data_IF_941316411315
#
_entry.id   IF_941316411315
#
_cell.length_a   1.000
_cell.length_b   1.000
_cell.length_c   1.000
_cell.angle_alpha   90.00
_cell.angle_beta   90.00
_cell.angle_gamma   90.00
#
_symmetry.space_group_name_H-M   'P 1'
#
loop_
_entity.id
_entity.type
_entity.pdbx_description
1 polymer ?
#
# COMPACT_ATOMS: atom_id res chain seq x y z
N UNK A 1 2.58 -1.09 -28.99
CA UNK A 1 2.93 0.53 -28.78
C UNK A 1 1.88 1.42 -27.70
N UNK A 2 2.66 2.28 -27.38
CA UNK A 2 2.05 3.52 -26.46
C UNK A 2 0.65 3.60 -26.96
N UNK A 3 0.41 3.89 -28.79
CA UNK A 3 -1.00 4.42 -28.75
C UNK A 3 -2.13 3.00 -28.56
N UNK A 4 -1.46 1.92 -28.45
CA UNK A 4 -2.19 0.58 -27.98
C UNK A 4 -2.24 0.79 -26.91
N UNK A 5 -1.30 1.03 -26.06
CA UNK A 5 -2.14 0.95 -24.28
C UNK A 5 -2.75 2.28 -24.59
N UNK A 6 -2.55 3.10 -24.47
CA UNK A 6 -4.05 4.41 -24.53
C UNK A 6 -5.16 4.12 -25.22
N UNK A 7 -5.26 3.27 -26.32
CA UNK A 7 -6.41 2.78 -26.55
C UNK A 7 -6.96 1.77 -25.70
N UNK A 8 -6.40 0.78 -25.10
CA UNK A 8 -7.05 0.06 -24.24
C UNK A 8 -7.10 0.74 -23.08
N UNK A 9 -6.55 2.04 -22.34
CA UNK A 9 -6.95 2.41 -21.06
C UNK A 9 -8.10 3.28 -21.31
N UNK A 10 -8.43 4.02 -22.67
CA UNK A 10 -10.07 4.49 -23.15
C UNK A 10 -10.84 3.27 -23.62
N UNK A 11 -10.77 2.29 -23.91
CA UNK A 11 -11.81 1.18 -23.91
C UNK A 11 -12.69 0.48 -22.69
N UNK A 12 -11.00 0.92 -21.50
CA UNK A 12 -11.43 0.22 -20.30
C UNK A 12 -12.36 1.19 -19.46
N UNK A 13 -12.39 2.89 -20.25
CA UNK A 13 -12.75 3.18 -19.17
C UNK A 13 -12.00 3.99 -17.99
N UNK A 14 -10.87 4.12 -18.07
CA UNK A 14 -10.08 3.84 -17.44
C UNK A 14 -9.86 5.22 -16.28
N UNK A 15 -10.28 6.58 -16.94
CA UNK A 15 -10.37 7.80 -16.20
C UNK A 15 -11.56 8.10 -15.43
N UNK A 16 -12.82 7.75 -16.12
CA UNK A 16 -13.89 7.79 -15.13
C UNK A 16 -13.88 6.57 -14.36
N UNK A 17 -13.06 5.29 -14.55
CA UNK A 17 -13.33 4.41 -13.04
C UNK A 17 -12.57 5.01 -11.82
N UNK A 18 -11.46 5.56 -12.37
CA UNK A 18 -10.52 6.28 -11.08
C UNK A 18 -11.09 7.21 -10.24
N UNK A 19 -11.84 8.59 -10.90
CA UNK A 19 -12.82 9.31 -10.73
C UNK A 19 -13.60 8.75 -9.49
N UNK A 20 -14.73 7.84 -9.83
CA UNK A 20 -15.72 7.17 -9.81
C UNK A 20 -15.07 6.71 -8.05
N UNK A 21 -14.03 6.04 -8.10
CA UNK A 21 -13.06 5.13 -7.21
C UNK A 21 -13.10 6.50 -6.02
N UNK A 22 -12.36 7.46 -6.38
CA UNK A 22 -11.94 8.58 -5.79
C UNK A 22 -13.00 9.19 -4.82
N UNK A 23 -14.17 9.16 -5.45
CA UNK A 23 -15.35 10.09 -5.04
C UNK A 23 -15.96 8.97 -4.33
N UNK A 24 -15.75 7.13 -4.42
CA UNK A 24 -16.54 6.20 -3.50
C UNK A 24 -15.64 6.09 -2.14
N UNK A 25 -14.15 6.38 -2.57
CA UNK A 25 -13.21 6.56 -1.30
C UNK A 25 -13.34 7.40 -0.41
N UNK A 26 -13.69 8.67 -0.91
CA UNK A 26 -13.72 9.75 -0.06
C UNK A 26 -15.52 9.85 0.44
N UNK A 27 -16.29 8.95 0.28
CA UNK A 27 -17.61 8.86 0.73
C UNK A 27 -17.46 7.85 1.94
N UNK A 28 -16.54 6.85 1.69
CA UNK A 28 -16.64 5.60 3.04
C UNK A 28 -15.44 6.74 4.21
N UNK A 29 -14.82 8.11 4.09
CA UNK A 29 -13.75 8.54 4.79
C UNK A 29 -14.81 9.90 5.38
N UNK A 30 -15.48 10.31 4.87
CA UNK A 30 -16.70 11.49 5.01
C UNK A 30 -16.84 11.90 6.52
N UNK A 31 -17.15 10.57 7.05
CA UNK A 31 -17.42 10.46 8.73
C UNK A 31 -16.72 9.93 9.80
N UNK A 32 -15.12 10.07 9.00
CA UNK A 32 -14.34 9.41 10.42
C UNK A 32 -13.54 10.37 11.28
N UNK A 33 -13.87 11.62 10.84
CA UNK A 33 -13.13 12.73 11.57
C UNK A 33 -12.27 12.65 10.90
N UNK A 34 -11.53 12.47 9.64
CA UNK A 34 -9.92 12.90 9.02
C UNK A 34 -10.07 13.64 8.14
N UNK A 35 -9.55 14.82 7.98
CA UNK A 35 -9.74 16.02 6.85
C UNK A 35 -9.20 15.26 5.63
N UNK A 36 -10.11 15.17 4.69
CA UNK A 36 -9.75 14.56 3.32
C UNK A 36 -9.15 15.88 2.47
N UNK A 37 -8.09 16.05 1.50
CA UNK A 37 -7.38 16.99 0.66
C UNK A 37 -8.57 17.80 -0.09
N UNK A 38 -8.21 19.19 0.14
CA UNK A 38 -9.21 20.04 -0.55
C UNK A 38 -9.64 20.07 -2.21
N UNK A 39 -8.33 19.14 -2.46
CA UNK A 39 -8.37 19.08 -4.13
C UNK A 39 -7.29 18.25 -4.25
N UNK A 40 -7.75 17.22 -5.45
CA UNK A 40 -7.02 16.30 -6.00
C UNK A 40 -7.17 16.05 -7.45
N UNK A 41 -5.54 15.81 -8.03
CA UNK A 41 -5.11 15.42 -9.06
C UNK A 41 -4.97 14.49 -8.99
N UNK A 42 -5.45 13.25 -9.97
CA UNK A 42 -5.19 12.20 -10.30
C UNK A 42 -4.90 12.20 -11.81
N UNK A 43 -3.34 11.16 -12.32
CA UNK A 43 -3.00 10.80 -13.27
C UNK A 43 -2.31 9.87 -13.32
N UNK A 44 -3.18 9.03 -14.77
CA UNK A 44 -2.83 8.04 -15.73
C UNK A 44 -1.67 8.07 -16.85
N UNK A 45 -0.83 7.28 -15.99
CA UNK A 45 0.95 7.11 -17.14
C UNK A 45 0.83 6.08 -17.88
N UNK A 46 1.56 5.66 -19.15
CA UNK A 46 1.96 4.73 -19.53
C UNK A 46 3.09 4.29 -18.77
N UNK A 47 3.29 2.74 -18.36
CA UNK A 47 4.21 2.13 -18.28
C UNK A 47 4.94 1.74 -18.97
N UNK A 48 6.83 1.02 -18.84
CA UNK A 48 7.07 0.39 -19.48
C UNK A 48 6.72 -0.93 -18.97
N UNK A 49 6.40 -2.22 -19.85
CA UNK A 49 6.25 -3.79 -19.00
C UNK A 49 7.29 -4.13 -18.24
N UNK A 50 8.19 -3.92 -18.95
CA UNK A 50 9.51 -4.84 -18.91
C UNK A 50 9.75 -4.03 -16.98
N UNK A 51 10.07 -2.69 -17.08
CA UNK A 51 10.40 -2.18 -15.49
C UNK A 51 9.10 -3.05 -14.81
N UNK A 52 8.28 -2.86 -14.42
CA UNK A 52 7.18 -2.94 -14.02
C UNK A 52 6.72 -4.46 -14.29
N UNK A 53 7.93 -5.56 -14.63
CA UNK A 53 6.83 -7.09 -14.42
C UNK A 53 6.46 -7.55 -13.56
N UNK A 54 6.89 -7.25 -12.18
CA UNK A 54 7.55 -7.79 -10.98
C UNK A 54 6.10 -7.29 -9.83
N UNK A 55 5.33 -6.11 -10.37
CA UNK A 55 4.44 -5.54 -10.33
C UNK A 55 2.92 -6.07 -10.90
N UNK A 56 3.02 -6.69 -12.35
CA UNK A 56 2.37 -7.12 -12.94
C UNK A 56 1.87 -5.38 -13.94
N UNK A 57 2.49 -4.94 -14.07
CA UNK A 57 2.51 -4.04 -14.97
C UNK A 57 2.18 -2.79 -14.55
N UNK A 58 2.22 -2.10 -13.16
CA UNK A 58 1.39 -1.57 -12.63
C UNK A 58 1.56 -0.86 -11.35
N UNK A 59 1.88 0.20 -10.60
CA UNK A 59 2.06 0.97 -9.49
C UNK A 59 1.54 2.20 -9.42
N UNK A 60 1.41 3.15 -8.03
CA UNK A 60 1.06 4.00 -7.66
C UNK A 60 1.88 4.72 -6.66
N UNK A 61 1.72 6.35 -6.53
CA UNK A 61 2.35 7.31 -5.79
C UNK A 61 1.17 8.29 -5.51
N UNK A 62 0.88 7.69 -4.15
CA UNK A 62 -0.22 8.68 -3.68
C UNK A 62 0.30 9.51 -1.92
N UNK A 63 1.80 9.73 -2.02
CA UNK A 63 2.52 10.08 -0.58
C UNK A 63 2.79 11.43 -0.89
N UNK A 64 2.02 12.13 -2.09
CA UNK A 64 2.29 13.38 -2.38
C UNK A 64 0.92 14.39 -2.08
N UNK A 65 0.47 14.80 -1.02
CA UNK A 65 -0.99 15.31 -0.55
C UNK A 65 -1.10 16.44 -2.12
N UNK A 66 -2.45 16.15 -2.36
CA UNK A 66 -2.94 16.36 -3.20
C UNK A 66 -2.54 15.67 -5.17
N UNK A 67 -1.78 14.88 -5.04
CA UNK A 67 -1.63 14.41 -6.29
C UNK A 67 -1.24 12.72 -6.26
N UNK A 68 -2.00 12.13 -6.97
CA UNK A 68 -2.37 10.61 -6.99
C UNK A 68 -1.26 10.58 -8.68
N UNK A 69 -0.53 9.69 -8.77
CA UNK A 69 0.22 8.90 -9.54
C UNK A 69 -0.06 7.88 -9.97
N UNK A 70 -0.94 6.78 -11.03
CA UNK A 70 -0.93 5.54 -11.20
C UNK A 70 -0.30 5.47 -12.35
N UNK A 71 0.81 4.85 -12.56
CA UNK A 71 1.60 4.14 -13.96
C UNK A 71 1.10 2.78 -14.59
N UNK A 72 0.82 2.91 -15.33
CA UNK A 72 -0.18 1.19 -15.67
C UNK A 72 0.45 0.97 -17.30
N UNK A 73 1.31 -0.47 -17.53
CA UNK A 73 1.11 -1.18 -18.72
C UNK A 73 -0.64 -2.05 -18.82
N UNK A 74 -1.34 -1.37 -19.31
CA UNK A 74 -2.67 -1.46 -19.43
C UNK A 74 -2.94 -3.40 -19.89
N UNK A 75 -3.29 -4.19 -19.25
CA UNK A 75 -3.20 -5.64 -19.38
C UNK A 75 -4.55 -6.52 -18.80
N UNK A 76 -5.02 -7.66 -18.94
CA UNK A 76 -5.52 -8.19 -18.48
C UNK A 76 -6.21 -8.36 -17.05
N UNK A 77 -5.04 -8.72 -16.38
CA UNK A 77 -4.52 -8.16 -15.21
C UNK A 77 -4.91 -7.39 -14.28
N UNK A 78 -4.31 -5.91 -14.47
CA UNK A 78 -4.37 -4.32 -14.04
C UNK A 78 -5.23 -3.77 -13.92
N UNK A 79 -6.17 -4.21 -15.36
CA UNK A 79 -7.39 -2.92 -15.75
C UNK A 79 -7.99 -2.97 -14.79
N UNK A 80 -8.96 -4.89 -14.32
CA UNK A 80 -9.72 -4.73 -13.58
C UNK A 80 -9.41 -4.59 -12.25
N UNK A 81 -7.65 -4.22 -11.88
CA UNK A 81 -7.85 -3.99 -10.45
C UNK A 81 -7.02 -2.39 -10.37
N UNK A 82 -7.13 -1.44 -11.29
CA UNK A 82 -6.95 -0.17 -11.18
C UNK A 82 -7.80 0.42 -10.48
N UNK A 83 -8.76 0.14 -9.92
CA UNK A 83 -10.07 0.34 -8.56
C UNK A 83 -9.39 0.35 -7.32
N UNK A 84 -8.95 -0.38 -7.12
CA UNK A 84 -8.03 -1.19 -6.06
C UNK A 84 -6.80 -0.35 -5.90
N UNK A 85 -5.94 -0.09 -7.03
CA UNK A 85 -4.66 0.83 -6.81
C UNK A 85 -5.18 2.35 -6.53
N UNK A 86 -6.11 2.57 -7.22
CA UNK A 86 -6.35 3.74 -7.03
C UNK A 86 -6.98 4.36 -5.24
N UNK A 87 -7.70 3.20 -4.79
CA UNK A 87 -8.58 3.46 -3.57
C UNK A 87 -6.85 3.02 -2.78
N UNK A 88 -6.06 2.16 -2.93
CA UNK A 88 -4.45 2.10 -2.10
C UNK A 88 -3.97 3.64 -2.39
N UNK A 89 -3.54 4.47 -3.04
CA UNK A 89 -3.24 5.69 -3.18
C UNK A 89 -3.90 6.78 -2.52
N UNK A 90 -4.81 6.98 -3.11
CA UNK A 90 -6.19 7.80 -2.23
C UNK A 90 -6.26 7.58 -0.94
N UNK A 91 -6.08 6.39 -0.07
CA UNK A 91 -5.77 6.30 1.42
C UNK A 91 -3.72 7.10 1.73
N UNK A 92 -3.00 6.44 1.12
CA UNK A 92 -1.81 6.97 1.05
C UNK A 92 -2.32 8.99 1.29
N UNK A 93 -2.74 9.34 -0.09
CA UNK A 93 -3.05 10.63 0.02
C UNK A 93 -3.47 11.35 1.17
N UNK A 94 -4.69 10.88 1.71
CA UNK A 94 -5.75 11.42 3.10
C UNK A 94 -4.58 10.90 4.27
N UNK A 95 -3.76 10.25 4.05
CA UNK A 95 -2.65 10.11 5.50
C UNK A 95 -1.92 10.54 5.45
N UNK A 96 -1.12 11.18 4.45
CA UNK A 96 0.05 12.22 4.22
C UNK A 96 -0.37 13.58 4.33
N UNK A 97 -1.85 13.88 3.66
CA UNK A 97 -2.18 15.56 4.40
C UNK A 97 -2.37 15.47 6.07
N UNK A 98 -2.63 13.68 6.52
CA UNK A 98 -2.51 14.48 8.13
C UNK A 98 -1.75 14.36 9.29
N UNK A 99 -0.75 13.43 8.51
CA UNK A 99 0.87 13.49 9.16
C UNK A 99 2.29 14.10 8.34
N UNK A 100 2.94 14.87 9.24
CA UNK A 100 4.02 14.69 9.21
C UNK A 100 5.22 13.36 8.88
N UNK A 101 5.48 13.31 7.48
CA UNK A 101 6.24 12.12 7.23
C UNK A 101 7.70 12.59 7.11
N UNK A 102 8.10 11.97 7.49
CA UNK A 102 9.64 12.27 7.90
C UNK A 102 10.66 10.93 7.34
N UNK A 103 11.17 10.82 6.06
CA UNK A 103 11.77 9.57 5.69
C UNK A 103 13.37 9.56 6.68
N UNK A 104 13.95 10.23 6.97
CA UNK A 104 14.91 10.38 7.93
C UNK A 104 14.94 9.64 8.95
N UNK A 105 13.82 9.65 10.10
CA UNK A 105 13.19 8.84 11.07
C UNK A 105 12.05 7.73 11.13
N UNK A 106 11.86 7.55 10.11
CA UNK A 106 10.24 6.28 9.58
C UNK A 106 10.84 5.40 10.59
N UNK A 107 9.83 5.05 11.68
CA UNK A 107 10.36 3.20 12.22
C UNK A 107 10.07 2.73 10.97
N UNK A 108 10.27 1.14 10.96
CA UNK A 108 9.94 0.09 10.28
C UNK A 108 8.15 -0.15 10.73
N UNK A 109 7.69 -0.34 11.90
CA UNK A 109 6.87 -0.32 12.30
C UNK A 109 5.42 0.58 11.67
N UNK A 110 5.68 1.85 11.31
CA UNK A 110 5.34 2.96 11.34
C UNK A 110 5.20 2.58 9.36
N UNK A 111 6.23 2.25 8.52
CA UNK A 111 5.84 2.37 7.50
C UNK A 111 5.29 0.54 7.15
N UNK A 112 5.51 -0.33 7.95
CA UNK A 112 4.40 -1.07 7.88
C UNK A 112 2.73 -0.91 7.89
N UNK A 113 2.84 0.10 8.81
CA UNK A 113 1.47 0.39 9.25
C UNK A 113 0.45 1.23 7.56
N UNK A 114 1.69 2.35 7.26
CA UNK A 114 1.10 3.07 6.20
C UNK A 114 0.76 2.22 4.98
N UNK A 115 1.47 1.11 4.53
CA UNK A 115 1.27 0.22 3.46
C UNK A 115 0.08 -0.56 3.73
N UNK A 116 0.08 -1.31 4.93
CA UNK A 116 -0.82 -1.98 5.65
C UNK A 116 -2.51 -1.54 5.22
N UNK A 117 -2.42 -0.18 5.69
CA UNK A 117 -3.73 0.64 6.08
C UNK A 117 -4.10 0.79 4.84
N UNK A 118 -3.29 1.13 3.81
CA UNK A 118 -3.38 1.91 2.31
C UNK A 118 -4.52 0.12 1.67
N UNK A 119 -3.11 -0.84 1.62
CA UNK A 119 -3.81 -2.19 0.87
C UNK A 119 -5.47 -2.73 1.84
N UNK A 120 -5.56 -2.79 2.99
CA UNK A 120 -6.61 -3.22 3.86
C UNK A 120 -7.79 -2.09 3.58
N UNK A 121 -7.68 -0.62 3.59
CA UNK A 121 -8.45 -0.22 2.75
C UNK A 121 -9.17 -0.25 1.26
N UNK A 122 -8.46 -0.51 0.52
CA UNK A 122 -8.64 -0.64 -1.00
C UNK A 122 -9.14 -2.35 -0.84
N UNK A 123 -8.95 -3.27 0.41
CA UNK A 123 -9.87 -4.71 -0.02
C UNK A 123 -11.09 -4.69 0.91
N UNK A 124 -11.29 -3.54 1.69
CA UNK A 124 -12.48 -2.87 2.40
C UNK A 124 -13.50 -2.54 1.28
N UNK A 125 -13.01 -1.52 0.44
CA UNK A 125 -13.47 -1.02 -0.71
C UNK A 125 -14.04 -2.28 -1.93
N UNK A 126 -13.19 -2.77 -2.34
CA UNK A 126 -13.12 -3.94 -3.50
C UNK A 126 -13.41 -4.90 -3.19
N UNK A 127 -12.70 -6.43 -1.65
CA UNK A 127 -12.31 -6.97 -1.56
C UNK A 127 -11.15 -7.23 -2.15
N UNK A 128 -10.54 -8.96 -0.66
CA UNK A 128 -9.10 -9.15 -0.83
C UNK A 128 -8.98 -9.74 -2.16
N UNK A 129 -10.07 -10.38 -3.02
CA UNK A 129 -9.54 -10.39 -4.52
C UNK A 129 -8.83 -9.45 -5.44
N UNK A 130 -8.81 -8.19 -4.61
CA UNK A 130 -8.47 -7.11 -5.70
C UNK A 130 -7.50 -6.51 -5.09
N UNK A 131 -6.88 -6.84 -3.82
CA UNK A 131 -5.31 -6.66 -3.27
C UNK A 131 -3.80 -6.28 -4.29
N UNK A 132 -3.13 -5.56 -3.89
CA UNK A 132 -2.10 -5.91 -5.23
C UNK A 132 -1.32 -7.13 -4.89
N UNK A 133 -0.59 -7.22 -6.24
CA UNK A 133 0.17 -8.19 -6.40
C UNK A 133 1.41 -8.41 -5.41
N UNK A 134 1.75 -7.15 -4.80
CA UNK A 134 2.84 -6.71 -3.42
C UNK A 134 2.52 -7.59 -2.38
N UNK A 135 0.96 -7.68 -2.15
CA UNK A 135 0.41 -8.59 -1.01
C UNK A 135 0.27 -10.02 -1.36
N UNK A 136 -0.57 -10.24 -2.86
CA UNK A 136 -1.37 -11.47 -2.59
C UNK A 136 -0.44 -12.70 -3.69
N UNK A 137 0.68 -12.08 -3.96
CA UNK A 137 1.71 -13.16 -4.74
C UNK A 137 2.71 -13.87 -3.43
N UNK A 138 2.87 -13.31 -2.37
CA UNK A 138 3.47 -13.88 -1.40
C UNK A 138 3.18 -15.36 -0.84
N UNK A 139 3.96 -16.03 -0.69
CA UNK A 139 3.91 -17.44 -0.20
C UNK A 139 3.70 -17.84 1.31
N UNK A 140 2.77 -18.62 2.02
CA UNK A 140 2.43 -18.50 3.17
C UNK A 140 4.08 -18.80 4.04
N UNK A 141 4.78 -19.53 3.58
CA UNK A 141 6.34 -20.05 4.12
C UNK A 141 6.86 -18.86 4.26
N UNK A 142 6.86 -18.23 3.35
CA UNK A 142 8.07 -17.19 2.51
C UNK A 142 7.33 -15.51 3.77
N UNK A 143 5.97 -15.57 3.64
CA UNK A 143 5.35 -14.45 4.71
C UNK A 143 5.22 -14.92 6.29
N UNK A 144 5.62 -16.35 6.66
CA UNK A 144 5.82 -16.85 7.85
C UNK A 144 7.41 -16.52 8.19
N UNK A 145 7.98 -16.48 7.26
CA UNK A 145 9.50 -16.30 7.61
C UNK A 145 9.98 -14.94 7.77
N UNK A 146 9.30 -13.90 6.94
CA UNK A 146 9.31 -12.21 6.70
C UNK A 146 8.73 -11.98 8.13
N UNK A 147 7.78 -12.40 8.30
CA UNK A 147 7.41 -11.73 9.89
C UNK A 147 7.67 -12.18 11.03
N UNK A 148 8.68 -13.41 10.78
CA UNK A 148 9.43 -13.75 12.02
C UNK A 148 10.84 -12.77 11.70
N UNK A 149 11.20 -12.20 10.80
CA UNK A 149 12.87 -11.32 10.66
C UNK A 149 11.99 -9.92 11.32
N UNK A 150 11.04 -9.40 10.31
CA UNK A 150 10.65 -8.23 10.49
C UNK A 150 10.01 -7.86 11.93
N UNK A 151 9.49 -8.91 13.32
CA UNK A 151 8.98 -8.82 14.06
C UNK A 151 10.07 -8.53 14.62
N UNK A 152 11.17 -8.47 14.92
CA UNK A 152 12.19 -8.58 15.86
C UNK A 152 13.18 -7.40 15.83
N UNK A 153 12.30 -6.32 14.83
CA UNK A 153 13.36 -5.35 14.49
C UNK A 153 11.87 -3.84 13.77
N UNK A 154 11.00 -3.72 14.22
CA UNK A 154 9.80 -3.08 14.76
C UNK A 154 10.75 -1.53 14.61
N UNK A 155 11.21 -1.23 15.43
CA UNK A 155 11.81 0.01 15.96
C UNK A 155 13.24 0.71 14.93
N UNK A 156 13.94 -0.08 14.04
CA UNK A 156 14.67 -0.18 12.98
C UNK A 156 14.00 1.29 12.48
N UNK A 157 15.34 2.35 12.77
CA UNK A 157 14.65 3.60 11.44
C UNK A 157 15.77 3.91 10.52
N UNK A 158 14.58 5.22 9.44
CA UNK A 158 15.43 5.37 8.81
C UNK A 158 15.39 4.66 7.33
N UNK A 159 14.46 5.14 6.35
CA UNK A 159 14.05 4.78 4.79
C UNK A 159 14.86 4.18 4.73
N UNK A 160 16.81 4.35 4.41
CA UNK A 160 17.92 3.38 4.05
C UNK A 160 17.73 2.01 5.04
N UNK A 161 17.41 1.61 5.81
CA UNK A 161 17.55 0.49 6.60
C UNK A 161 15.97 0.32 6.49
N UNK A 162 15.11 0.54 6.59
CA UNK A 162 13.58 0.32 6.93
C UNK A 162 13.24 -0.18 5.06
N UNK A 163 13.50 0.27 4.44
CA UNK A 163 13.32 -0.27 2.83
C UNK A 163 14.01 -1.55 2.21
N UNK A 164 14.85 -2.32 3.37
CA UNK A 164 15.52 -3.71 3.11
C UNK A 164 14.55 -4.96 3.56
N UNK A 165 13.29 -4.60 4.83
CA UNK A 165 12.21 -5.32 5.01
C UNK A 165 11.30 -4.68 4.24
N UNK A 166 10.89 -3.96 3.84
CA UNK A 166 9.62 -3.38 2.82
C UNK A 166 9.83 -4.11 1.61
N UNK A 167 10.87 -3.75 0.79
CA UNK A 167 11.32 -4.28 -0.76
C UNK A 167 11.90 -5.42 -0.39
N UNK A 168 12.35 -6.17 0.60
CA UNK A 168 13.05 -7.30 0.62
C UNK A 168 14.15 -7.66 -0.55
N UNK A 169 14.65 -8.30 -1.20
CA UNK A 169 15.65 -9.06 -1.82
C UNK A 169 14.96 -8.33 -3.02
N UNK A 170 15.68 -7.04 -3.55
CA UNK A 170 15.16 -6.29 -4.69
C UNK A 170 16.08 -5.58 -5.43
N UNK A 171 16.51 -5.09 -6.64
CA UNK A 171 17.94 -4.64 -6.87
C UNK A 171 17.57 -3.31 -6.34
N UNK A 172 16.74 -2.61 -5.79
CA UNK A 172 16.07 -1.26 -4.89
C UNK A 172 17.46 -1.37 -3.64
N UNK A 173 17.67 -2.83 -3.14
CA UNK A 173 18.40 -2.52 -1.67
C UNK A 173 19.53 -2.88 -2.25
N UNK A 174 20.63 -2.28 -1.41
CA UNK A 174 21.57 -2.34 -1.58
C UNK A 174 22.39 -3.74 -1.44
N UNK A 175 23.34 -3.80 -3.00
CA UNK A 175 24.18 -5.07 -2.10
C UNK A 175 25.15 -5.64 -0.55
N UNK A 176 24.73 -6.91 -0.72
CA UNK A 176 25.66 -7.40 0.89
C UNK A 176 24.31 -7.38 2.15
N UNK A 177 23.23 -5.96 1.91
CA UNK A 177 22.12 -6.55 2.73
C UNK A 177 20.75 -7.21 2.78
N UNK A 178 21.08 -7.96 1.82
CA UNK A 178 19.83 -9.39 1.54
C UNK A 178 19.85 -9.63 3.03
N UNK A 179 17.75 -9.62 3.25
CA UNK A 179 17.70 -10.29 4.82
C UNK A 179 17.07 -11.84 4.52
N UNK A 180 16.88 -12.27 3.06
CA UNK A 180 16.54 -13.71 2.52
C UNK A 180 15.06 -13.91 2.53
N UNK A 181 14.41 -12.54 2.54
CA UNK A 181 12.89 -12.12 2.68
C UNK A 181 12.68 -12.02 1.24
N UNK A 182 11.12 -12.20 0.61
CA UNK A 182 11.10 -12.12 -0.75
C UNK A 182 10.71 -10.52 -0.93
N UNK A 183 10.81 -10.33 -2.09
CA UNK A 183 10.32 -8.66 -2.89
C UNK A 183 8.73 -8.74 -2.23
N UNK A 184 8.70 -7.22 -1.31
CA UNK A 184 7.93 -6.62 -0.97
C UNK A 184 6.92 -7.43 0.14
N UNK A 185 8.20 -8.34 1.14
CA UNK A 185 7.59 -9.08 1.57
C UNK A 185 7.13 -7.51 2.79
N UNK A 186 7.65 -6.75 2.96
CA UNK A 186 7.04 -5.96 4.20
C UNK A 186 5.71 -5.32 3.51
N UNK A 187 5.53 -4.88 2.36
CA UNK A 187 3.76 -4.51 2.26
C UNK A 187 3.07 -6.02 2.45
N UNK A 188 2.96 -6.99 2.47
CA UNK A 188 2.23 -8.62 2.74
C UNK A 188 2.74 -8.10 4.48
N UNK A 189 3.22 -8.36 4.89
CA UNK A 189 3.82 -8.35 6.68
C UNK A 189 2.60 -7.52 7.25
N UNK A 190 2.92 -5.84 6.61
CA UNK A 190 2.25 -4.69 7.17
C UNK A 190 0.51 -4.86 6.68
N UNK A 191 0.24 -5.70 5.46
CA UNK A 191 -0.89 -5.78 5.28
C UNK A 191 -1.66 -6.83 6.03
N UNK A 192 -1.22 -7.94 6.38
CA UNK A 192 -1.54 -9.33 7.80
C UNK A 192 -1.31 -8.26 9.48
N UNK A 193 -0.45 -7.83 9.48
CA UNK A 193 -0.61 -6.59 11.05
C UNK A 193 -1.38 -5.93 10.90
N UNK A 194 -2.14 -5.01 10.16
CA UNK A 194 -3.17 -4.15 10.07
C UNK A 194 -4.46 -4.83 10.17
N UNK A 195 -4.50 -6.39 9.49
CA UNK A 195 -5.72 -6.86 9.58
C UNK A 195 -5.81 -7.84 11.15
N UNK A 196 -4.78 -7.94 11.56
CA UNK A 196 -4.69 -8.33 12.83
C UNK A 196 -5.04 -7.57 13.82
N UNK A 197 -4.29 -6.03 13.74
CA UNK A 197 -5.73 -5.39 14.42
C UNK A 197 -6.27 -5.27 14.49
N UNK A 198 -7.24 -5.16 13.21
CA UNK A 198 -8.80 -4.57 13.25
C UNK A 198 -10.00 -5.74 13.57
N UNK A 199 -8.97 -6.98 13.12
CA UNK A 199 -9.51 -8.53 13.83
C UNK A 199 -9.88 -7.94 15.56
N UNK A 200 -8.38 -7.70 16.17
CA UNK A 200 -8.44 -7.84 17.38
C UNK A 200 -9.28 -6.65 18.13
N UNK A 201 -9.27 -5.19 17.63
CA UNK A 201 -10.03 -3.91 17.92
C UNK A 201 -11.35 -4.16 17.54
N UNK A 202 -12.18 -4.25 16.66
CA UNK A 202 -13.44 -4.29 16.49
C UNK A 202 -13.27 -3.31 15.75
N UNK A 203 -12.29 -2.51 15.28
CA UNK A 203 -12.17 -1.21 14.33
C UNK A 203 -12.42 -1.09 12.90
N UNK A 204 -13.01 -0.38 12.18
CA UNK A 204 -12.73 -0.18 10.97
C UNK A 204 -11.40 0.48 10.50
N UNK A 205 -11.14 -0.25 9.27
CA UNK A 205 -10.21 0.81 8.70
C UNK A 205 -9.71 2.18 8.53
N UNK A 206 -10.65 2.79 8.74
CA UNK A 206 -10.93 4.30 8.76
C UNK A 206 -10.67 4.93 10.00
N UNK A 207 -11.22 4.13 11.26
CA UNK A 207 -11.02 4.36 12.10
C UNK A 207 -9.71 3.77 13.00
N UNK A 208 -9.06 2.97 12.52
CA UNK A 208 -7.48 2.13 12.45
C UNK A 208 -6.81 3.28 11.99
N UNK A 209 -6.89 4.08 10.71
CA UNK A 209 -6.50 5.12 10.36
C UNK A 209 -5.83 6.80 10.92
N UNK A 210 -7.49 6.86 11.63
CA UNK A 210 -7.27 7.35 12.21
C UNK A 210 -6.73 7.34 13.67
N UNK A 211 -6.61 6.41 14.35
CA UNK A 211 -5.93 5.80 15.18
C UNK A 211 -4.03 6.11 15.30
N UNK A 212 -3.64 5.70 13.77
CA UNK A 212 -2.64 6.02 13.55
C UNK A 212 -1.86 7.48 13.20
N UNK A 213 -3.27 8.46 13.06
CA UNK A 213 -2.77 9.69 12.83
C UNK A 213 -3.16 10.66 14.46
N UNK A 214 -3.52 10.00 15.26
CA UNK A 214 -3.49 10.42 16.71
C UNK A 214 -2.36 9.51 17.54
N UNK A 215 -1.60 9.03 16.59
CA UNK A 215 -0.23 8.45 16.88
C UNK A 215 -0.02 7.12 17.67
N UNK A 216 -0.89 6.26 17.40
CA UNK A 216 -1.14 4.98 17.99
C UNK A 216 -0.58 4.03 17.18
N UNK A 217 0.78 2.91 18.07
CA UNK A 217 1.66 2.19 17.02
C UNK A 217 0.92 0.65 16.49
N UNK A 218 -0.11 1.17 15.63
CA UNK A 218 -0.91 0.05 15.66
C UNK A 218 -0.65 -1.48 15.14
N UNK A 219 0.81 -1.37 14.61
CA UNK A 219 1.52 -2.77 13.95
C UNK A 219 1.74 -3.25 15.42
N UNK A 220 2.51 -2.87 16.40
CA UNK A 220 3.13 -2.98 17.37
C UNK A 220 1.66 -3.88 18.11
N UNK A 221 0.59 -3.02 18.15
CA UNK A 221 -0.72 -2.95 19.06
C UNK A 221 -1.32 -4.29 18.24
N UNK A 222 -1.17 -4.94 17.39
CA UNK A 222 -2.11 -5.77 15.98
C UNK A 222 -2.13 -6.82 16.94
N UNK A 223 -0.97 -7.50 17.75
CA UNK A 223 -0.81 -9.18 18.07
C UNK A 223 -0.28 -9.70 17.20
N UNK A 224 -0.02 -9.74 16.19
CA UNK A 224 0.15 -9.98 15.22
C UNK A 224 1.70 -11.22 15.01
N UNK A 225 3.39 -10.32 15.66
CA UNK A 225 3.86 -10.75 16.14
C UNK A 225 3.74 -11.16 17.27
N UNK A 226 2.84 -11.64 18.28
CA UNK A 226 3.12 -12.31 19.35
C UNK A 226 2.88 -13.86 19.36
N UNK A 227 2.11 -14.48 18.22
CA UNK A 227 1.77 -15.59 18.12
C UNK A 227 2.55 -16.18 17.22
N UNK A 228 3.86 -15.97 17.19
CA UNK A 228 5.35 -16.56 16.56
C UNK A 228 6.32 -16.80 17.36
N UNK A 229 6.25 -17.06 18.61
CA UNK A 229 6.93 -17.33 19.95
C UNK A 229 6.84 -18.97 19.94
#
# INVERSE_FOLDING_TARGET
TMKEMLAQLHEADAWTKAQKTVAYAESRLQDSGIPLPDALVLGLFLANPVIFEESRGYSGLGSCPGYIQIVIAPNAYNLPRLPSCVAHEFHHNVLFNNVTWNFMNVRLSQYLAVEGLAESFAAALYGEAWIGPWVANIQEADLKKASGIIGRDLDVEGFMEVRKYMYGDHPMVPEGKSLGIPYCAGYAVGYHAVQSYLRKTSKTVAEATKAFIDGEDIVKESGYFQDGR
#
